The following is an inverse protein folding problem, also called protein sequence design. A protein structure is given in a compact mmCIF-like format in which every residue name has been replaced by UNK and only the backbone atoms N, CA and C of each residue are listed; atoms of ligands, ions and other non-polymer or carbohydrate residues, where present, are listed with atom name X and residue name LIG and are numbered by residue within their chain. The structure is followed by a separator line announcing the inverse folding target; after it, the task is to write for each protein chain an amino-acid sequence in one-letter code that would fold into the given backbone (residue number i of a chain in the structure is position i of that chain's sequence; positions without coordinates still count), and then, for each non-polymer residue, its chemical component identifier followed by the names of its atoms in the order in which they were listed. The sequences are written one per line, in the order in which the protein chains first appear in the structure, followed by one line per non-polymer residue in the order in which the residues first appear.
data_IF_797971015764
#
_entry.id   IF_797971015764
#
_cell.length_a   1.000
_cell.length_b   1.000
_cell.length_c   1.000
_cell.angle_alpha   90.00
_cell.angle_beta   90.00
_cell.angle_gamma   90.00
#
_symmetry.space_group_name_H-M   'P 1'
#
loop_
_entity.id
_entity.type
_entity.pdbx_description
1 polymer ?
#
# COMPACT_ATOMS: atom_id res chain seq x y z
N UNK A 1 7.38 -32.19 25.91
CA UNK A 1 8.64 -30.56 25.43
C UNK A 1 8.15 -29.51 26.26
N UNK A 2 8.85 -29.08 27.13
CA UNK A 2 8.36 -28.40 28.44
C UNK A 2 7.92 -26.79 27.48
N UNK A 3 8.52 -26.66 26.24
CA UNK A 3 8.44 -25.26 25.33
C UNK A 3 7.17 -25.34 24.61
N UNK A 4 6.82 -26.28 23.85
CA UNK A 4 5.32 -26.40 23.77
C UNK A 4 4.10 -26.04 24.35
N UNK A 5 4.55 -26.36 25.58
CA UNK A 5 3.45 -26.32 26.43
C UNK A 5 3.24 -25.27 26.91
N UNK A 6 4.57 -23.87 27.10
CA UNK A 6 4.26 -22.56 27.47
C UNK A 6 4.37 -21.98 26.21
N UNK A 7 4.40 -22.26 25.06
CA UNK A 7 4.34 -21.52 24.02
C UNK A 7 2.99 -21.70 23.62
N UNK A 8 2.10 -22.66 23.63
CA UNK A 8 0.29 -22.67 23.71
C UNK A 8 0.04 -21.67 24.78
N UNK A 9 0.06 -21.68 25.73
CA UNK A 9 -0.52 -21.66 26.83
C UNK A 9 0.02 -20.13 26.69
N UNK A 10 1.02 -19.53 26.52
CA UNK A 10 1.27 -17.78 25.92
C UNK A 10 0.33 -17.30 24.93
N UNK A 11 0.42 -18.09 23.51
CA UNK A 11 -0.57 -18.02 22.55
C UNK A 11 -2.34 -17.90 23.31
N UNK A 12 -2.64 -18.97 23.99
CA UNK A 12 -4.01 -18.64 24.28
C UNK A 12 -4.18 -17.75 25.41
N UNK A 13 -3.50 -17.21 26.11
CA UNK A 13 -3.35 -16.09 26.52
C UNK A 13 -3.75 -14.97 25.82
N UNK A 14 -2.86 -14.73 24.82
CA UNK A 14 -3.14 -13.71 23.93
C UNK A 14 -4.13 -13.43 22.93
N UNK A 15 -4.59 -14.77 22.79
CA UNK A 15 -5.47 -14.81 21.66
C UNK A 15 -6.92 -14.52 22.76
N UNK A 16 -7.01 -14.73 23.96
CA UNK A 16 -8.17 -13.92 25.09
C UNK A 16 -8.06 -12.26 25.08
N UNK A 17 -6.79 -12.16 25.23
CA UNK A 17 -6.38 -10.81 25.02
C UNK A 17 -6.92 -9.77 24.08
N UNK A 18 -6.26 -10.45 22.80
CA UNK A 18 -6.58 -9.71 21.82
C UNK A 18 -7.54 -11.22 20.44
N UNK A 19 -8.45 -10.57 20.74
CA UNK A 19 -9.79 -12.07 19.61
C UNK A 19 -9.60 -12.09 18.63
N UNK A 20 -8.89 -10.98 18.09
CA UNK A 20 -8.49 -11.07 16.29
C UNK A 20 -7.26 -11.88 16.02
N UNK A 21 -6.87 -12.57 17.10
CA UNK A 21 -6.01 -13.62 16.59
C UNK A 21 -6.52 -14.69 16.64
N UNK A 22 -7.70 -15.13 16.94
CA UNK A 22 -8.61 -16.39 17.42
C UNK A 22 -9.12 -16.66 15.80
N UNK A 23 -9.60 -17.84 15.98
CA UNK A 23 -10.51 -18.48 14.58
C UNK A 23 -11.63 -17.88 14.27
N UNK A 24 -12.20 -17.59 14.45
CA UNK A 24 -13.80 -16.35 14.42
C UNK A 24 -14.07 -14.88 15.14
N UNK A 25 -12.78 -13.98 14.29
CA UNK A 25 -12.75 -12.78 14.52
C UNK A 25 -14.08 -12.03 14.27
N UNK A 26 -14.58 -11.19 14.69
CA UNK A 26 -15.86 -10.02 14.80
C UNK A 26 -15.49 -8.85 14.20
N UNK A 27 -16.44 -8.31 14.09
CA UNK A 27 -16.15 -6.38 13.42
C UNK A 27 -15.22 -5.92 14.89
N UNK A 28 -15.73 -5.84 16.14
CA UNK A 28 -15.34 -5.24 17.35
C UNK A 28 -13.79 -5.60 17.56
N UNK A 29 -13.78 -7.18 17.26
CA UNK A 29 -12.54 -7.56 17.35
C UNK A 29 -11.48 -7.07 16.36
N UNK A 30 -11.88 -6.57 15.29
CA UNK A 30 -11.00 -5.69 14.52
C UNK A 30 -10.71 -4.73 14.52
N UNK A 31 -11.95 -4.08 15.52
CA UNK A 31 -11.59 -2.15 15.49
C UNK A 31 -10.62 -2.26 17.01
N UNK A 32 -10.82 -2.73 17.96
CA UNK A 32 -10.44 -2.68 18.76
C UNK A 32 -8.62 -3.48 18.81
N UNK A 33 -8.31 -4.15 17.37
CA UNK A 33 -7.23 -4.40 17.20
C UNK A 33 -6.34 -3.34 16.39
N UNK A 34 -7.30 -2.51 15.69
CA UNK A 34 -6.99 -0.86 14.90
C UNK A 34 -6.14 -0.29 15.93
N UNK A 35 -7.36 -0.02 17.43
CA UNK A 35 -6.63 0.71 18.48
C UNK A 35 -5.26 0.17 19.26
N UNK A 36 -5.47 -0.99 18.85
CA UNK A 36 -3.76 -1.89 19.73
C UNK A 36 -2.67 -1.55 18.54
N UNK A 37 -2.88 -1.46 17.11
CA UNK A 37 -2.04 -0.91 16.55
C UNK A 37 -1.54 0.54 16.31
N UNK A 38 -2.41 0.85 16.33
CA UNK A 38 -2.98 3.01 16.44
C UNK A 38 -1.56 3.24 17.89
N UNK A 39 -1.64 2.52 19.10
CA UNK A 39 -1.01 2.99 20.25
C UNK A 39 0.30 1.75 20.12
N UNK A 40 0.73 0.85 19.58
CA UNK A 40 1.36 0.14 19.08
C UNK A 40 2.59 1.15 18.56
N UNK A 41 2.27 1.89 17.14
CA UNK A 41 3.01 2.39 16.49
C UNK A 41 3.47 3.88 17.13
N UNK A 42 2.86 4.19 17.92
CA UNK A 42 2.96 5.71 19.04
C UNK A 42 4.12 5.13 19.65
N UNK A 43 4.09 3.79 20.66
CA UNK A 43 4.31 3.73 21.68
C UNK A 43 5.56 2.88 21.72
N UNK A 44 5.24 1.39 20.92
CA UNK A 44 5.87 0.48 21.18
C UNK A 44 6.32 -0.31 19.22
N UNK A 45 7.04 0.81 18.74
CA UNK A 45 6.92 0.55 17.40
C UNK A 45 8.14 -0.91 16.68
N UNK A 46 8.30 -1.59 17.92
CA UNK A 46 9.37 -2.19 17.85
C UNK A 46 9.20 -3.81 18.05
N UNK A 47 7.72 -4.10 18.47
CA UNK A 47 7.32 -4.67 19.41
C UNK A 47 6.36 -6.23 18.48
N UNK A 48 6.87 -7.05 18.49
CA UNK A 48 6.61 -8.67 18.09
C UNK A 48 5.18 -8.37 17.29
N UNK A 49 4.55 -7.72 18.85
CA UNK A 49 2.72 -8.07 18.31
C UNK A 49 2.13 -7.00 17.35
N UNK A 50 2.86 -5.98 17.18
CA UNK A 50 2.77 -5.25 15.90
C UNK A 50 2.42 -6.19 14.64
N UNK A 51 3.91 -6.89 14.04
CA UNK A 51 3.70 -7.34 13.55
C UNK A 51 2.65 -8.88 13.06
N UNK A 52 2.39 -9.35 14.06
CA UNK A 52 1.11 -10.50 14.26
C UNK A 52 0.22 -9.60 13.88
N UNK A 53 -0.26 -8.47 14.54
CA UNK A 53 -1.63 -7.98 14.52
C UNK A 53 -1.62 -7.39 13.26
N UNK A 54 -0.61 -6.88 12.64
CA UNK A 54 -0.92 -6.71 11.37
C UNK A 54 -1.00 -7.24 9.86
N UNK A 55 -0.55 -8.45 10.11
CA UNK A 55 -0.19 -9.84 9.31
C UNK A 55 -1.88 -10.58 9.74
N UNK A 56 -2.91 -10.60 11.21
CA UNK A 56 -4.21 -10.82 10.90
C UNK A 56 -5.28 -9.77 10.46
N UNK A 57 -5.18 -8.54 10.81
CA UNK A 57 -5.63 -7.30 10.00
C UNK A 57 -5.68 -7.45 8.79
N UNK A 58 -4.30 -7.94 7.98
CA UNK A 58 -4.34 -7.76 6.67
C UNK A 58 -5.11 -9.39 6.14
N UNK A 59 -5.45 -9.94 6.97
CA UNK A 59 -6.05 -11.80 6.37
C UNK A 59 -7.60 -11.50 6.68
N UNK A 60 -8.25 -10.62 7.73
CA UNK A 60 -8.99 -10.64 7.86
C UNK A 60 -10.09 -9.36 7.15
N UNK A 61 -9.43 -8.57 6.60
CA UNK A 61 -9.59 -7.32 5.24
C UNK A 61 -9.36 -8.03 3.95
N UNK A 62 -8.63 -8.69 3.84
CA UNK A 62 -8.37 -9.81 2.34
C UNK A 62 -9.61 -9.88 1.53
N UNK A 63 -10.60 -10.31 2.45
CA UNK A 63 -11.66 -10.75 1.35
C UNK A 63 -13.52 -10.16 1.74
N UNK A 64 -12.84 -8.92 1.83
CA UNK A 64 -14.10 -8.01 2.58
C UNK A 64 -14.03 -6.93 0.94
N UNK A 65 -15.57 -7.20 0.95
CA UNK A 65 -15.73 -6.31 -1.09
C UNK A 65 -15.41 -5.04 -1.34
N UNK A 66 -15.04 -4.66 -0.39
CA UNK A 66 -14.48 -3.15 -0.26
C UNK A 66 -13.05 -3.23 -0.43
N UNK A 67 -11.98 -3.74 -0.03
CA UNK A 67 -10.88 -3.95 -0.36
C UNK A 67 -10.43 -4.91 -1.51
N UNK A 68 -11.18 -6.01 -1.88
CA UNK A 68 -10.99 -6.70 -3.49
C UNK A 68 -11.47 -5.21 -4.29
N UNK A 69 -13.03 -4.76 -4.25
CA UNK A 69 -12.56 -3.45 -5.15
C UNK A 69 -12.01 -2.53 -5.78
N UNK A 70 -11.17 -2.39 -4.11
CA UNK A 70 -9.97 -1.25 -3.75
C UNK A 70 -8.47 -2.15 -4.71
N UNK A 71 -8.43 -2.88 -4.69
CA UNK A 71 -7.28 -3.54 -5.16
C UNK A 71 -7.42 -4.21 -6.86
N UNK A 72 -8.66 -4.37 -7.25
CA UNK A 72 -8.94 -4.42 -8.98
C UNK A 72 -8.71 -2.74 -9.25
N UNK A 73 -9.64 -1.88 -8.53
CA UNK A 73 -9.18 -0.46 -9.18
C UNK A 73 -7.47 -0.48 -9.31
N UNK A 74 -6.96 -0.74 -7.76
CA UNK A 74 -5.45 -0.48 -8.27
C UNK A 74 -5.06 -1.34 -9.30
N UNK A 75 -4.84 -2.65 -9.63
CA UNK A 75 -4.65 -3.24 -10.42
C UNK A 75 -4.35 -2.54 -11.95
N UNK A 76 -5.25 -1.82 -11.69
CA UNK A 76 -6.08 -1.78 -13.63
C UNK A 76 -5.36 -0.09 -13.57
N UNK A 77 -4.59 0.84 -12.71
CA UNK A 77 -3.80 1.38 -13.17
C UNK A 77 -2.05 1.13 -13.09
N UNK A 78 -2.04 1.37 -14.43
CA UNK A 78 -0.17 0.98 -14.79
C UNK A 78 0.57 1.76 -13.74
N UNK A 79 1.47 1.42 -12.76
CA UNK A 79 2.57 1.73 -11.98
C UNK A 79 3.20 3.38 -12.35
N UNK A 80 3.67 2.88 -13.51
CA UNK A 80 3.92 4.08 -14.49
C UNK A 80 2.81 5.61 -14.40
N UNK A 81 1.98 5.37 -14.79
CA UNK A 81 0.63 6.30 -14.81
C UNK A 81 0.11 6.95 -13.14
N UNK A 82 0.34 5.99 -12.31
CA UNK A 82 -0.02 6.19 -11.10
C UNK A 82 1.16 7.78 -10.29
N UNK A 83 2.70 6.76 -10.63
CA UNK A 83 3.41 7.67 -10.43
C UNK A 83 3.31 9.53 -11.18
N UNK A 84 3.20 9.05 -12.08
CA UNK A 84 3.38 10.69 -13.31
C UNK A 84 1.88 11.27 -12.31
N UNK A 85 1.15 10.80 -12.09
CA UNK A 85 -0.25 11.17 -11.51
C UNK A 85 0.06 12.18 -10.32
N UNK A 86 0.72 11.01 -9.41
CA UNK A 86 1.32 11.80 -8.06
C UNK A 86 1.97 12.64 -8.02
N UNK A 87 2.82 13.03 -9.07
CA UNK A 87 4.28 14.38 -8.83
C UNK A 87 3.12 15.24 -10.12
N UNK A 88 1.99 15.17 -10.69
CA UNK A 88 1.50 16.13 -11.08
C UNK A 88 0.60 16.68 -10.18
N UNK A 89 0.28 15.75 -9.02
CA UNK A 89 -0.64 16.27 -7.62
C UNK A 89 0.57 17.14 -7.06
N UNK A 90 1.22 16.65 -6.59
CA UNK A 90 1.96 17.20 -5.61
C UNK A 90 3.23 18.68 -6.35
N UNK A 91 3.20 18.43 -7.57
CA UNK A 91 3.82 19.82 -8.07
C UNK A 91 3.33 20.54 -8.41
N UNK A 92 1.67 20.42 -8.63
CA UNK A 92 0.41 21.59 -8.97
C UNK A 92 0.83 20.72 -10.58
N UNK A 93 1.66 20.40 -11.20
CA UNK A 93 1.18 20.41 -12.57
C UNK A 93 0.22 19.76 -13.84
N UNK A 94 0.10 20.77 -14.69
CA UNK A 94 -0.93 20.47 -15.90
C UNK A 94 -0.12 19.94 -16.82
N UNK A 95 -0.96 19.28 -17.86
CA UNK A 95 -0.50 18.40 -19.21
C UNK A 95 0.26 19.21 -20.06
N UNK A 96 0.78 21.10 -19.56
CA UNK A 96 1.03 21.48 -20.36
C UNK A 96 3.05 21.41 -20.04
N UNK A 97 3.21 21.03 -18.68
CA UNK A 97 4.14 21.20 -18.43
C UNK A 97 5.17 19.78 -18.66
N UNK A 98 5.04 18.94 -19.20
CA UNK A 98 6.13 17.77 -19.75
C UNK A 98 6.22 18.00 -20.98
N UNK A 99 6.73 18.98 -21.62
CA UNK A 99 7.41 18.95 -22.98
C UNK A 99 8.40 18.98 -22.97
N UNK A 100 9.42 18.39 -22.28
CA UNK A 100 10.71 18.02 -22.53
C UNK A 100 10.62 16.59 -21.87
N UNK A 101 10.22 16.10 -20.91
CA UNK A 101 10.51 14.61 -20.77
C UNK A 101 9.58 13.72 -21.37
N UNK A 102 8.11 14.16 -22.18
CA UNK A 102 7.62 13.10 -22.80
C UNK A 102 6.87 14.14 -23.76
N UNK A 103 6.57 15.03 -24.08
CA UNK A 103 5.89 15.83 -25.16
C UNK A 103 5.00 16.76 -25.19
N UNK A 104 3.97 16.63 -26.31
CA UNK A 104 2.73 17.43 -26.77
C UNK A 104 1.71 17.23 -25.44
N UNK A 105 1.25 18.67 -25.25
CA UNK A 105 -0.22 17.92 -24.49
C UNK A 105 -1.19 16.83 -24.65
N UNK A 106 -0.96 16.57 -26.02
CA UNK A 106 -2.03 15.23 -26.43
C UNK A 106 -1.24 14.34 -26.31
N UNK A 107 0.27 14.28 -26.67
CA UNK A 107 0.43 13.28 -26.39
C UNK A 107 0.78 12.63 -24.69
N UNK A 108 0.50 13.79 -24.06
CA UNK A 108 0.86 13.81 -22.13
C UNK A 108 -0.68 13.25 -21.49
N UNK A 109 -1.78 13.16 -22.37
CA UNK A 109 -3.19 13.11 -22.13
C UNK A 109 -3.20 11.93 -22.73
N UNK A 110 -2.65 11.29 -23.85
CA UNK A 110 -2.83 9.79 -24.36
C UNK A 110 -1.83 9.28 -23.41
N UNK A 111 -1.01 9.23 -22.49
CA UNK A 111 -0.13 8.52 -21.65
C UNK A 111 -1.00 8.71 -20.28
N UNK A 112 -1.88 9.64 -19.79
CA UNK A 112 -2.41 9.56 -18.73
C UNK A 112 -3.89 8.83 -18.75
N UNK A 113 -4.26 8.33 -20.24
CA UNK A 113 -5.13 7.66 -20.12
C UNK A 113 -5.05 6.32 -20.82
N UNK A 114 -4.06 5.75 -20.60
CA UNK A 114 -3.04 4.51 -21.04
C UNK A 114 -3.28 4.10 -22.41
N UNK A 115 -3.49 5.04 -23.47
CA UNK A 115 -3.27 5.17 -24.58
C UNK A 115 -2.11 4.90 -25.04
N UNK A 116 -1.14 5.56 -24.57
CA UNK A 116 0.03 5.23 -24.64
C UNK A 116 1.39 4.78 -24.13
N UNK A 117 1.91 3.95 -23.87
CA UNK A 117 3.17 3.86 -22.51
C UNK A 117 4.05 4.86 -22.51
N UNK A 118 4.98 5.06 -21.58
CA UNK A 118 6.48 5.80 -21.08
C UNK A 118 6.77 5.22 -21.58
N UNK A 119 7.80 5.49 -22.66
CA UNK A 119 8.76 4.97 -22.99
C UNK A 119 9.91 5.12 -21.92
N UNK A 120 10.86 4.72 -22.24
CA UNK A 120 12.41 4.22 -21.21
C UNK A 120 13.04 5.79 -21.41
N UNK A 121 12.99 6.50 -22.80
CA UNK A 121 13.35 7.76 -22.44
C UNK A 121 12.57 8.80 -21.47
N UNK A 122 11.50 8.52 -22.00
CA UNK A 122 10.33 9.31 -21.02
C UNK A 122 10.20 9.39 -19.61
N UNK A 123 10.48 7.75 -19.11
CA UNK A 123 11.01 7.67 -18.03
C UNK A 123 12.35 8.02 -17.30
N UNK A 124 13.78 8.00 -18.59
CA UNK A 124 14.77 8.65 -17.72
C UNK A 124 14.79 10.31 -17.54
N UNK A 125 13.77 10.99 -18.56
CA UNK A 125 13.86 12.43 -18.10
C UNK A 125 12.88 12.74 -17.30
N UNK A 126 11.52 11.69 -16.74
CA UNK A 126 11.11 12.13 -15.75
C UNK A 126 11.82 11.65 -14.21
N UNK A 127 12.59 10.92 -14.49
CA UNK A 127 13.55 10.54 -13.12
C UNK A 127 14.19 11.36 -12.71
N UNK A 128 15.29 12.04 -14.09
CA UNK A 128 15.93 13.58 -14.00
C UNK A 128 15.77 14.53 -13.60
N UNK A 129 13.93 14.84 -13.71
CA UNK A 129 13.43 16.30 -13.45
C UNK A 129 13.23 16.02 -12.12
N UNK A 130 12.58 14.87 -11.27
CA UNK A 130 11.65 14.83 -10.20
C UNK A 130 13.26 14.32 -8.88
N UNK A 131 14.08 14.13 -9.33
CA UNK A 131 15.25 13.21 -8.56
C UNK A 131 14.83 12.23 -8.31
N UNK A 132 14.26 11.47 -8.80
CA UNK A 132 13.37 9.80 -8.20
C UNK A 132 14.17 8.92 -9.10
N UNK A 133 14.38 7.83 -8.53
CA UNK A 133 14.55 7.00 -9.53
C UNK A 133 13.36 6.03 -10.69
N UNK A 134 14.26 5.96 -11.45
CA UNK A 134 13.95 5.27 -12.45
C UNK A 134 13.14 3.93 -12.55
N UNK A 135 13.61 3.26 -11.67
CA UNK A 135 12.47 2.05 -11.33
C UNK A 135 10.79 2.11 -10.52
N UNK A 136 10.42 3.69 -9.85
CA UNK A 136 9.65 3.84 -9.85
C UNK A 136 8.54 3.84 -10.66
N UNK A 137 8.89 4.02 -11.97
CA UNK A 137 7.92 4.00 -13.02
C UNK A 137 7.87 2.92 -14.05
N UNK A 138 8.54 1.48 -13.69
CA UNK A 138 8.07 -0.18 -13.90
C UNK A 138 7.84 -0.99 -12.85
N UNK A 139 6.89 -1.82 -13.23
CA UNK A 139 6.52 -2.58 -12.83
C UNK A 139 7.73 -3.85 -12.59
#
# INVERSE_FOLDING_TARGET
MMIVADAMKATHALVAAVPLLGEHPNEKDYQDALELVEYLLMNEPGSPLLDIVCARIRRYEANRPEIVALRQEMESVPVGIAVLRTLMDQYKLTISDFQDEIGSKSMVSRVLNGQRQLTLNHIKKLAARFGVSPALFIE
#
